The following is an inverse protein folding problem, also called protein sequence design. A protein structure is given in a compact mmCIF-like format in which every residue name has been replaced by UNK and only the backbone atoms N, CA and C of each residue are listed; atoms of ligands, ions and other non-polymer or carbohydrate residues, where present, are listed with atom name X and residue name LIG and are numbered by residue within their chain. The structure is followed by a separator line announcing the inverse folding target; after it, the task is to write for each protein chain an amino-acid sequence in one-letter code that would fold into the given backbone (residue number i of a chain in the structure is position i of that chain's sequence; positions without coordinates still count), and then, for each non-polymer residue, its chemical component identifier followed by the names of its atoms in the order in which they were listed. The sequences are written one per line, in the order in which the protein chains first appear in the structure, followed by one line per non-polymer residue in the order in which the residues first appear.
data_IF_152912409862
#
_entry.id   IF_152912409862
#
_cell.length_a   1.000
_cell.length_b   1.000
_cell.length_c   1.000
_cell.angle_alpha   90.00
_cell.angle_beta   90.00
_cell.angle_gamma   90.00
#
_symmetry.space_group_name_H-M   'P 1'
#
loop_
_entity.id
_entity.type
_entity.pdbx_description
1 polymer ?
#
# COMPACT_ATOMS: atom_id res chain seq x y z
N UNK A 1 -17.46 -1.69 -15.41
CA UNK A 1 -17.07 -1.42 -14.11
C UNK A 1 -16.44 -0.03 -13.96
N UNK A 2 -16.95 0.95 -13.28
CA UNK A 2 -16.21 1.96 -12.88
C UNK A 2 -14.99 2.26 -11.62
N UNK A 3 -14.03 2.74 -12.23
CA UNK A 3 -12.90 2.87 -11.45
C UNK A 3 -12.82 4.01 -10.72
N UNK A 4 -13.29 4.03 -8.94
CA UNK A 4 -13.41 5.07 -8.52
C UNK A 4 -11.43 5.03 -7.53
N UNK A 5 -11.51 6.51 -7.39
CA UNK A 5 -9.75 6.49 -6.91
C UNK A 5 -9.57 7.84 -6.94
N UNK A 6 -9.49 8.83 -5.17
CA UNK A 6 -9.22 10.02 -5.32
C UNK A 6 -7.84 10.46 -4.21
N UNK A 7 -7.83 11.13 -3.83
CA UNK A 7 -6.59 11.33 -2.79
C UNK A 7 -7.32 12.57 -1.80
N UNK A 8 -6.87 11.83 -0.57
CA UNK A 8 -6.92 13.19 0.72
C UNK A 8 -5.73 12.91 1.03
N UNK A 9 -5.22 13.90 2.06
CA UNK A 9 -4.17 14.65 2.86
C UNK A 9 -4.31 14.09 4.10
N UNK A 10 -3.42 13.53 4.85
CA UNK A 10 -3.58 13.16 6.07
C UNK A 10 -2.22 13.42 6.71
N UNK A 11 -2.19 13.74 7.96
CA UNK A 11 -1.01 14.26 9.11
C UNK A 11 -0.17 13.41 9.14
N UNK A 12 -0.26 11.66 8.96
CA UNK A 12 0.95 10.98 8.99
C UNK A 12 0.88 10.02 8.13
N UNK A 13 1.64 9.36 7.58
CA UNK A 13 1.64 8.25 6.41
C UNK A 13 1.89 7.00 7.18
N UNK A 14 1.65 6.94 8.16
CA UNK A 14 1.80 5.37 8.80
C UNK A 14 0.50 4.76 9.21
N UNK A 15 -0.46 5.87 9.15
CA UNK A 15 -1.96 5.46 9.07
C UNK A 15 -2.60 4.31 8.08
N UNK A 16 -1.61 4.31 7.31
CA UNK A 16 -1.98 3.33 5.73
C UNK A 16 -1.45 2.07 6.19
N UNK A 17 -2.35 1.26 5.81
CA UNK A 17 -2.47 -0.08 6.25
C UNK A 17 -1.52 -0.86 5.91
N UNK A 18 -0.68 -0.62 4.74
CA UNK A 18 0.63 -1.72 4.68
C UNK A 18 1.88 -0.86 5.08
N UNK A 19 2.06 0.93 5.90
CA UNK A 19 2.77 1.39 6.10
C UNK A 19 3.96 0.59 6.20
N UNK A 20 3.81 -0.45 8.18
CA UNK A 20 4.74 -0.44 8.30
C UNK A 20 5.16 -2.43 8.09
N UNK A 21 4.67 -2.23 6.70
CA UNK A 21 5.24 -3.86 6.27
C UNK A 21 6.30 -3.37 5.28
N UNK A 22 5.79 -2.10 4.66
CA UNK A 22 6.50 -1.64 3.60
C UNK A 22 7.92 -0.84 3.91
N UNK A 23 7.93 0.20 4.53
CA UNK A 23 8.92 1.08 4.88
C UNK A 23 9.19 0.42 6.32
N UNK A 24 10.44 -0.26 6.41
CA UNK A 24 11.30 -0.79 7.60
C UNK A 24 12.23 0.14 8.20
N UNK A 25 12.28 0.74 9.54
CA UNK A 25 13.38 1.42 9.80
C UNK A 25 15.13 1.07 9.32
N UNK A 26 15.38 1.57 8.80
CA UNK A 26 16.96 1.18 8.52
C UNK A 26 17.59 1.20 10.35
N UNK A 27 18.39 0.53 10.31
CA UNK A 27 19.40 -0.24 11.38
C UNK A 27 20.39 1.26 11.86
N UNK A 28 20.03 1.15 13.06
CA UNK A 28 20.81 2.33 14.01
C UNK A 28 20.08 3.96 13.68
N UNK A 29 19.01 3.73 12.78
CA UNK A 29 18.28 5.37 12.48
C UNK A 29 16.80 5.13 13.31
N UNK A 30 16.03 5.83 13.63
CA UNK A 30 14.68 5.95 13.61
C UNK A 30 13.79 6.53 13.06
N UNK A 31 14.66 7.56 12.32
CA UNK A 31 13.72 8.26 10.93
C UNK A 31 13.93 8.08 9.76
N UNK A 32 15.12 7.17 9.31
CA UNK A 32 15.22 6.18 8.16
C UNK A 32 14.47 5.38 7.88
N UNK A 33 13.71 4.81 6.54
CA UNK A 33 13.22 3.83 6.32
C UNK A 33 13.60 3.06 4.81
N UNK A 34 13.57 1.69 4.42
CA UNK A 34 13.69 1.48 3.47
C UNK A 34 12.79 0.51 2.73
N UNK A 35 11.77 0.55 1.93
CA UNK A 35 12.32 2.21 1.15
C UNK A 35 12.25 3.12 1.97
N UNK A 36 12.26 4.59 1.05
CA UNK A 36 12.33 5.47 2.16
C UNK A 36 10.70 6.18 2.32
N UNK A 37 10.31 6.80 3.01
CA UNK A 37 8.82 6.91 3.96
C UNK A 37 8.53 8.04 2.42
N UNK A 38 7.03 8.03 2.52
CA UNK A 38 7.03 9.37 1.68
C UNK A 38 6.98 10.36 2.56
N UNK A 39 7.15 11.72 1.56
CA UNK A 39 7.69 12.86 1.77
C UNK A 39 6.20 13.72 2.40
N UNK A 40 5.88 14.90 3.23
CA UNK A 40 4.82 15.61 3.15
C UNK A 40 4.62 16.40 2.19
N UNK A 41 3.45 16.62 1.42
CA UNK A 41 3.82 17.89 0.48
C UNK A 41 3.27 19.24 1.00
N UNK A 42 3.98 20.41 1.13
CA UNK A 42 3.91 21.71 1.59
C UNK A 42 2.55 21.83 1.90
N UNK A 43 2.32 22.07 2.77
CA UNK A 43 0.68 22.98 3.78
C UNK A 43 -0.50 21.96 3.37
N UNK A 44 -0.23 20.42 3.12
CA UNK A 44 -1.43 19.49 2.47
C UNK A 44 -0.84 18.03 3.53
N UNK A 45 0.11 17.79 3.76
CA UNK A 45 0.31 16.66 4.57
C UNK A 45 0.40 15.47 3.57
N UNK A 46 0.28 14.11 3.74
CA UNK A 46 0.99 13.16 3.35
C UNK A 46 -0.51 12.63 2.22
N UNK A 47 0.23 12.75 0.88
CA UNK A 47 -1.14 12.31 0.15
C UNK A 47 -1.69 10.79 0.00
N UNK A 48 -2.65 10.43 0.36
CA UNK A 48 -3.48 9.09 0.70
C UNK A 48 -3.97 9.03 -0.79
N UNK A 49 -3.70 7.78 -1.22
CA UNK A 49 -4.49 7.20 -2.38
C UNK A 49 -5.62 6.37 -2.22
N UNK A 50 -6.84 6.58 -2.55
CA UNK A 50 -8.23 5.83 -2.08
C UNK A 50 -8.23 5.31 -3.72
N UNK A 51 -8.39 3.71 -3.41
CA UNK A 51 -9.03 2.77 -4.38
C UNK A 51 -10.19 2.08 -3.96
N UNK A 52 -11.66 2.21 -4.39
CA UNK A 52 -12.49 1.86 -4.02
C UNK A 52 -12.82 0.65 -5.00
N UNK A 53 -12.66 -0.57 -4.22
CA UNK A 53 -13.21 -2.41 -4.77
C UNK A 53 -14.37 -2.61 -4.13
N UNK A 54 -15.19 -3.28 -5.03
CA UNK A 54 -16.49 -3.50 -4.31
C UNK A 54 -17.27 -2.92 -2.81
N UNK A 55 -17.20 -2.07 -2.70
CA UNK A 55 -17.29 -1.15 -1.44
C UNK A 55 -15.97 -1.17 0.04
N UNK A 56 -14.92 -1.41 -0.28
CA UNK A 56 -13.75 -1.23 0.50
C UNK A 56 -13.10 -0.52 -0.01
N UNK A 57 -12.88 0.49 0.59
CA UNK A 57 -11.81 1.56 0.54
C UNK A 57 -10.19 1.53 0.16
N UNK A 58 -9.55 0.92 -0.28
CA UNK A 58 -8.15 -0.07 0.21
C UNK A 58 -7.15 2.03 -0.05
N UNK A 59 -6.20 1.98 0.86
CA UNK A 59 -5.92 3.16 1.32
C UNK A 59 -4.08 3.12 1.21
N UNK A 60 -3.27 3.60 0.39
CA UNK A 60 -1.99 3.91 0.27
C UNK A 60 -1.38 5.34 0.73
N UNK A 61 -0.44 5.18 0.91
CA UNK A 61 0.59 6.30 1.72
C UNK A 61 1.45 6.86 0.29
N UNK A 62 2.16 5.54 -0.64
CA UNK A 62 3.16 5.58 -1.23
C UNK A 62 3.04 4.56 -2.34
N UNK A 63 3.70 4.97 -3.79
CA UNK A 63 4.00 4.09 -4.37
C UNK A 63 4.69 2.37 -4.06
N UNK A 64 5.55 2.49 -3.39
CA UNK A 64 5.89 1.25 -2.96
C UNK A 64 4.68 0.04 -1.93
N UNK A 65 3.76 1.14 -1.26
CA UNK A 65 3.17 0.17 -0.62
C UNK A 65 1.79 -0.32 -1.33
N UNK A 66 1.81 0.35 -2.73
CA UNK A 66 0.82 0.01 -4.21
C UNK A 66 1.27 -1.02 -4.38
N UNK A 67 2.42 -0.85 -5.01
CA UNK A 67 3.36 -2.27 -5.13
C UNK A 67 3.05 -3.41 -4.72
N UNK A 68 3.21 -2.88 -3.38
CA UNK A 68 3.33 -4.40 -2.04
C UNK A 68 2.04 -5.25 -2.29
N UNK A 69 1.20 -4.76 -1.90
CA UNK A 69 -0.24 -4.66 -2.17
C UNK A 69 -0.37 -5.44 -3.37
N UNK A 70 -0.04 -5.16 -4.86
CA UNK A 70 -0.33 -5.95 -5.88
C UNK A 70 0.62 -7.27 -5.70
N UNK A 71 1.67 -7.12 -5.02
CA UNK A 71 2.45 -8.19 -5.25
C UNK A 71 2.28 -9.53 -4.74
N UNK A 72 1.46 -8.55 -3.24
CA UNK A 72 1.19 -10.00 -2.63
C UNK A 72 0.04 -10.89 -3.31
N UNK A 73 -1.39 -9.88 -3.58
CA UNK A 73 -2.49 -9.98 -3.96
C UNK A 73 -2.39 -11.08 -5.26
N UNK A 74 -1.31 -10.57 -5.85
CA UNK A 74 -1.00 -11.72 -6.99
C UNK A 74 -0.86 -13.57 -7.41
N UNK A 75 -0.51 -13.49 -5.96
CA UNK A 75 -0.15 -14.93 -5.31
C UNK A 75 -1.14 -15.57 -5.73
N UNK A 76 0.06 -17.03 -6.29
CA UNK A 76 -0.89 -17.98 -6.40
C UNK A 76 -0.28 -19.64 -5.46
N UNK A 77 -0.67 -19.79 -4.73
CA UNK A 77 -1.57 -19.69 -3.69
C UNK A 77 -1.88 -18.49 -2.75
N UNK A 78 -2.62 -17.62 -3.00
CA UNK A 78 -2.27 -16.57 -1.93
C UNK A 78 -1.56 -16.95 -0.32
N UNK A 79 -0.82 -16.33 -0.23
CA UNK A 79 0.06 -16.38 1.28
C UNK A 79 -1.22 -16.18 2.27
N UNK A 80 -0.99 -16.69 3.52
CA UNK A 80 -1.37 -16.75 4.62
C UNK A 80 -0.60 -15.39 5.22
N UNK A 81 -1.67 -14.92 6.28
CA UNK A 81 -1.01 -13.97 6.94
C UNK A 81 -0.01 -14.47 7.80
N UNK A 82 -0.28 -15.24 8.50
CA UNK A 82 0.95 -16.09 9.27
C UNK A 82 1.96 -16.21 8.77
N UNK A 83 2.02 -16.39 7.54
CA UNK A 83 3.35 -16.98 6.81
C UNK A 83 4.23 -15.49 6.32
N UNK A 84 3.21 -14.17 6.37
CA UNK A 84 3.72 -13.43 5.48
C UNK A 84 4.26 -12.43 6.98
N UNK A 85 3.54 -12.84 8.24
CA UNK A 85 4.19 -11.89 9.46
C UNK A 85 5.63 -12.97 9.67
N UNK A 86 5.49 -14.03 9.79
CA UNK A 86 6.58 -15.02 10.03
C UNK A 86 8.25 -14.71 9.52
N UNK A 87 7.46 -14.29 8.04
CA UNK A 87 8.97 -13.64 6.90
C UNK A 87 9.43 -12.37 7.29
N UNK A 88 8.35 -11.79 7.78
CA UNK A 88 8.91 -10.52 9.00
C UNK A 88 10.24 -10.57 9.93
N UNK A 89 10.18 -12.06 10.81
CA UNK A 89 10.95 -12.22 11.34
C UNK A 89 10.53 -11.42 13.20
N UNK A 90 9.14 -11.00 13.16
CA UNK A 90 8.69 -10.16 14.17
C UNK A 90 7.83 -11.51 14.59
N UNK A 91 7.57 -11.31 15.91
CA UNK A 91 6.42 -11.79 17.01
C UNK A 91 4.72 -10.99 16.61
N UNK A 92 4.43 -11.18 15.84
CA UNK A 92 3.51 -10.18 15.49
C UNK A 92 1.88 -11.44 15.38
N UNK A 93 2.53 -12.41 15.49
CA UNK A 93 1.34 -13.19 15.35
C UNK A 93 0.67 -13.64 14.12
N UNK A 94 -0.73 -14.15 14.31
CA UNK A 94 -0.93 -14.70 12.95
C UNK A 94 -1.97 -13.45 11.91
N UNK A 95 -2.55 -12.93 12.95
CA UNK A 95 -2.99 -11.24 12.47
C UNK A 95 -2.52 -10.37 12.65
N UNK A 96 -0.99 -9.98 12.59
CA UNK A 96 -0.42 -9.15 12.56
C UNK A 96 -0.07 -8.77 11.14
N UNK A 97 -0.03 -8.92 10.20
CA UNK A 97 -0.40 -8.44 8.51
C UNK A 97 -1.43 -8.03 8.01
N UNK A 98 -1.46 -7.24 7.20
CA UNK A 98 -2.67 -6.47 7.23
C UNK A 98 -4.04 -7.24 6.36
N UNK A 99 -3.22 -8.20 5.49
CA UNK A 99 -3.71 -9.15 4.66
C UNK A 99 -4.74 -9.38 5.77
N UNK A 100 -4.96 -9.80 6.86
CA UNK A 100 -5.98 -10.74 7.83
C UNK A 100 -6.83 -9.43 8.17
N UNK A 101 -6.47 -8.26 7.91
CA UNK A 101 -7.86 -7.16 7.75
C UNK A 101 -9.10 -7.07 6.76
N UNK A 102 -8.11 -7.31 5.83
CA UNK A 102 -9.10 -7.16 4.28
C UNK A 102 -10.23 -8.81 4.29
N UNK A 103 -11.43 -8.01 3.54
CA UNK A 103 -12.70 -8.49 3.72
C UNK A 103 -12.15 -9.84 2.95
N UNK A 104 -12.90 -11.38 3.72
CA UNK A 104 -12.98 -12.24 2.97
C UNK A 104 -13.19 -12.42 1.16
N UNK A 105 -14.67 -11.67 0.97
CA UNK A 105 -14.61 -11.87 -0.22
C UNK A 105 -13.52 -11.17 -1.07
N UNK A 106 -12.86 -10.25 -0.95
CA UNK A 106 -11.68 -9.87 -1.54
C UNK A 106 -10.72 -10.22 -1.83
N UNK A 107 -10.54 -11.85 -0.93
CA UNK A 107 -9.21 -13.12 -0.94
C UNK A 107 -9.68 -13.88 -2.03
N UNK A 108 -10.70 -14.06 -2.56
CA UNK A 108 -11.24 -14.75 -3.80
C UNK A 108 -10.64 -14.92 -4.63
N UNK A 109 -10.35 -15.99 -5.21
CA UNK A 109 -9.38 -15.57 -6.50
C UNK A 109 -9.74 -14.93 -7.43
N UNK A 110 -11.18 -14.76 -7.98
CA UNK A 110 -11.58 -13.75 -9.13
C UNK A 110 -11.75 -12.35 -9.19
N UNK A 111 -11.90 -12.07 -7.09
CA UNK A 111 -11.84 -10.71 -7.03
C UNK A 111 -10.83 -10.32 -6.80
N UNK A 112 -9.64 -10.52 -6.34
CA UNK A 112 -7.85 -11.00 -6.21
C UNK A 112 -7.37 -10.84 -7.61
N UNK A 113 -7.67 -11.41 -8.56
CA UNK A 113 -7.73 -10.61 -10.36
C UNK A 113 -7.96 -9.64 -10.33
N UNK A 114 -9.31 -9.52 -10.28
CA UNK A 114 -9.67 -7.70 -10.45
C UNK A 114 -9.42 -6.62 -9.83
N UNK A 115 -8.77 -6.85 -8.34
CA UNK A 115 -8.38 -5.88 -7.74
C UNK A 115 -6.65 -6.17 -8.11
N UNK A 116 -5.97 -6.81 -8.47
CA UNK A 116 -4.76 -6.62 -9.05
C UNK A 116 -5.09 -5.97 -10.40
N UNK A 117 -5.56 -5.92 -11.28
CA UNK A 117 -6.33 -5.21 -12.91
C UNK A 117 -6.47 -3.89 -12.68
N UNK A 118 -7.30 -3.57 -11.39
CA UNK A 118 -7.86 -2.43 -11.20
C UNK A 118 -6.42 -1.06 -9.96
N UNK A 119 -5.88 -2.10 -9.55
CA UNK A 119 -5.04 -1.44 -8.73
C UNK A 119 -3.82 -1.18 -10.11
N UNK A 120 -3.64 -1.90 -10.63
CA UNK A 120 -2.83 -1.74 -11.85
C UNK A 120 -2.66 -0.55 -12.59
N UNK A 121 -4.13 -0.20 -13.07
CA UNK A 121 -4.74 0.80 -13.93
C UNK A 121 -4.48 2.13 -13.34
N UNK A 122 -4.63 2.22 -11.36
CA UNK A 122 -4.64 2.90 -10.80
C UNK A 122 -3.28 3.58 -11.12
N UNK A 123 -2.60 2.59 -10.73
CA UNK A 123 -0.93 2.99 -10.84
C UNK A 123 -0.29 3.53 -11.72
N UNK A 124 -0.78 3.31 -13.27
CA UNK A 124 -0.48 3.93 -14.43
C UNK A 124 -1.01 5.35 -14.21
N UNK A 125 -1.88 5.67 -13.81
CA UNK A 125 -2.49 6.67 -13.73
C UNK A 125 -2.27 7.84 -12.51
N UNK A 126 -1.48 7.03 -11.37
CA UNK A 126 -1.20 7.89 -10.57
C UNK A 126 0.18 8.16 -10.03
N UNK A 127 1.01 7.48 -10.18
CA UNK A 127 2.44 6.81 -10.10
C UNK A 127 3.31 7.56 -11.32
N UNK A 128 4.16 8.51 -10.91
CA UNK A 128 5.36 8.97 -11.90
C UNK A 128 5.85 10.16 -11.43
N UNK A 129 6.88 10.70 -12.09
CA UNK A 129 7.46 11.93 -11.94
C UNK A 129 7.11 13.10 -12.30
N UNK A 130 7.04 14.27 -11.34
CA UNK A 130 6.93 15.45 -11.79
C UNK A 130 6.65 15.94 -10.79
N UNK A 131 6.39 17.38 -10.58
CA UNK A 131 5.74 17.77 -9.43
C UNK A 131 4.20 17.94 -9.07
N UNK A 132 3.60 17.67 -10.18
CA UNK A 132 1.95 17.45 -10.03
C UNK A 132 1.79 16.36 -10.29
N UNK A 133 2.24 15.40 -9.78
CA UNK A 133 1.89 13.89 -9.35
C UNK A 133 2.27 13.64 -7.79
N UNK A 134 0.95 13.50 -7.26
CA UNK A 134 0.90 13.08 -5.61
C UNK A 134 1.69 11.53 -5.19
N UNK A 135 1.10 10.87 -6.15
CA UNK A 135 2.70 9.58 -5.81
C UNK A 135 4.24 9.76 -7.03
N UNK A 136 4.48 10.47 -6.11
CA UNK A 136 5.86 11.01 -6.73
C UNK A 136 6.70 10.16 -6.85
N UNK A 137 7.59 9.54 -8.11
CA UNK A 137 8.69 8.46 -7.55
C UNK A 137 10.08 9.05 -7.61
N UNK A 138 10.29 9.98 -7.88
CA UNK A 138 11.37 11.00 -8.56
C UNK A 138 11.99 11.55 -7.35
N UNK A 139 11.36 11.53 -5.93
CA UNK A 139 11.71 11.82 -4.51
C UNK A 139 12.85 11.18 -3.91
N UNK A 140 12.43 10.02 -4.76
CA UNK A 140 13.03 8.55 -4.03
C UNK A 140 14.49 8.21 -4.32
N UNK A 141 15.39 9.37 -5.86
CA UNK A 141 16.14 8.90 -6.54
C UNK A 141 17.37 10.19 -5.90
#
# INVERSE_FOLDING_TARGET
MMLKHHFTFEKDWRFAPAAFWVHIPTPNTEREFAPPAPEPIPHKGYAFLHVEVEGVDLQFSAPAQLDHFIEVLRRKPLPTSRQLSSKRGLALGPNGHWLSRLPAKLKAPRAREKMVRVLREVRAKVVGTGSDIAFNTSAFM
#
